data_IF_318727329073
#
_entry.id   IF_318727329073
#
_cell.length_a   1.000
_cell.length_b   1.000
_cell.length_c   1.000
_cell.angle_alpha   90.00
_cell.angle_beta   90.00
_cell.angle_gamma   90.00
#
_symmetry.space_group_name_H-M   'P 1'
#
loop_
_entity.id
_entity.type
_entity.pdbx_description
1 polymer ?
#
# COMPACT_ATOMS: atom_id res chain seq x y z
N UNK A 1 1.02 -27.80 4.68
CA UNK A 1 0.58 -27.82 3.63
C UNK A 1 0.04 -26.01 3.65
N UNK A 2 0.89 -25.32 1.80
CA UNK A 2 0.78 -24.07 2.09
C UNK A 2 -0.51 -23.58 1.34
N UNK A 3 -1.66 -23.30 2.30
CA UNK A 3 -3.04 -23.00 1.46
C UNK A 3 -2.55 -21.24 0.88
N UNK A 4 -2.28 -21.01 -0.05
CA UNK A 4 -2.30 -19.53 -0.33
C UNK A 4 -3.73 -18.85 -0.79
N UNK A 5 -3.87 -18.06 -0.63
CA UNK A 5 -5.34 -17.13 -0.64
C UNK A 5 -4.73 -16.89 -2.11
N UNK A 6 -6.08 -17.39 -3.12
CA UNK A 6 -5.60 -16.76 -4.48
C UNK A 6 -5.97 -15.28 -4.68
N UNK A 7 -4.91 -14.49 -5.56
CA UNK A 7 -5.24 -12.88 -5.48
C UNK A 7 -6.66 -12.89 -6.19
N UNK A 8 -7.22 -13.12 -6.80
CA UNK A 8 -8.50 -13.14 -6.77
C UNK A 8 -9.66 -13.37 -5.72
N UNK A 9 -9.29 -12.90 -4.69
CA UNK A 9 -9.53 -13.03 -2.97
C UNK A 9 -9.40 -11.38 -2.59
N UNK A 10 -8.05 -11.35 -2.76
CA UNK A 10 -7.68 -9.95 -2.22
C UNK A 10 -8.58 -8.91 -3.28
N UNK A 11 -8.34 -9.63 -4.83
CA UNK A 11 -9.17 -8.37 -5.25
C UNK A 11 -10.63 -7.71 -5.36
N UNK A 12 -11.37 -9.08 -4.91
CA UNK A 12 -12.62 -9.03 -4.63
C UNK A 12 -13.11 -8.22 -2.99
N UNK A 13 -12.22 -8.12 -2.54
CA UNK A 13 -12.11 -7.64 -0.97
C UNK A 13 -11.75 -6.01 -1.23
N UNK A 14 -10.90 -5.46 -2.19
CA UNK A 14 -10.45 -4.49 -2.65
C UNK A 14 -11.59 -3.78 -3.02
N UNK A 15 -12.30 -4.71 -4.34
CA UNK A 15 -13.79 -3.79 -4.71
C UNK A 15 -15.00 -3.95 -3.92
N UNK A 16 -15.35 -4.63 -3.28
CA UNK A 16 -16.04 -4.46 -1.58
C UNK A 16 -15.70 -2.94 -1.26
N UNK A 17 -14.86 -3.07 -0.46
CA UNK A 17 -14.07 -1.30 -0.22
C UNK A 17 -14.06 -0.51 -0.91
N UNK A 18 -14.04 -0.35 -2.28
CA UNK A 18 -14.22 0.59 -3.45
C UNK A 18 -15.66 1.41 -3.15
N UNK A 19 -16.39 -0.34 -3.40
CA UNK A 19 -18.03 0.18 -3.65
C UNK A 19 -18.58 0.85 -2.04
N UNK A 20 -17.75 0.94 -1.08
CA UNK A 20 -18.37 2.09 0.06
C UNK A 20 -17.69 3.28 0.50
N UNK A 21 -16.57 3.45 -0.64
CA UNK A 21 -16.26 4.76 -1.06
C UNK A 21 -17.02 5.84 -1.50
N UNK A 22 -17.43 5.71 -2.41
CA UNK A 22 -18.23 6.18 -3.21
C UNK A 22 -17.53 6.65 -4.44
N UNK A 23 -18.14 7.03 -5.25
CA UNK A 23 -17.52 6.79 -6.79
C UNK A 23 -16.24 8.19 -6.52
N UNK A 24 -15.94 9.15 -6.09
CA UNK A 24 -15.63 10.42 -6.22
C UNK A 24 -14.35 10.16 -4.47
N UNK A 25 -14.50 9.24 -3.79
CA UNK A 25 -13.71 8.84 -2.61
C UNK A 25 -12.46 8.21 -3.04
N UNK A 26 -11.36 8.25 -2.20
CA UNK A 26 -10.26 7.73 -2.21
C UNK A 26 -9.93 7.13 -1.02
N UNK A 27 -9.17 6.10 -1.00
CA UNK A 27 -8.75 5.38 0.47
C UNK A 27 -7.03 5.20 0.14
N UNK A 28 -6.18 5.72 1.10
CA UNK A 28 -4.72 5.56 1.42
C UNK A 28 -4.18 4.95 2.52
N UNK A 29 -3.99 3.65 2.55
CA UNK A 29 -3.72 2.31 3.07
C UNK A 29 -2.31 1.97 3.20
N UNK A 30 -1.49 2.70 4.27
CA UNK A 30 0.07 2.34 4.23
C UNK A 30 -0.22 0.69 5.07
N UNK A 31 1.31 -0.44 4.73
CA UNK A 31 1.31 -1.11 5.74
C UNK A 31 2.51 -0.40 6.74
N UNK A 32 2.64 -1.02 7.70
CA UNK A 32 3.54 -1.05 8.98
C UNK A 32 4.55 -0.77 8.39
N UNK A 33 5.77 0.11 8.68
CA UNK A 33 7.03 0.07 8.66
C UNK A 33 7.83 -1.01 9.40
N UNK A 34 8.64 -1.62 8.66
CA UNK A 34 9.65 -2.22 9.62
C UNK A 34 10.18 -1.98 10.80
N UNK A 35 9.51 -2.82 11.89
CA UNK A 35 10.35 -2.12 13.08
C UNK A 35 11.63 -2.79 13.48
N UNK A 36 12.32 -1.94 14.02
CA UNK A 36 13.88 -2.26 14.71
C UNK A 36 13.18 -2.28 16.03
N UNK A 37 13.88 -3.69 16.73
CA UNK A 37 13.79 -3.19 18.03
C UNK A 37 14.92 -2.89 18.58
N UNK A 38 14.95 -2.33 19.81
CA UNK A 38 16.06 -1.88 20.60
C UNK A 38 17.12 -2.99 20.95
N UNK A 39 18.34 -3.40 20.66
CA UNK A 39 19.07 -4.20 21.35
C UNK A 39 18.90 -5.51 20.61
N UNK A 40 19.44 -6.78 21.59
CA UNK A 40 19.51 -7.83 20.42
C UNK A 40 18.26 -8.85 20.10
N UNK A 41 16.91 -8.14 20.28
CA UNK A 41 15.67 -9.11 19.94
C UNK A 41 15.15 -8.17 18.55
N UNK A 42 15.44 -8.90 17.32
CA UNK A 42 14.95 -9.00 16.11
C UNK A 42 13.70 -8.92 16.19
N UNK A 43 12.57 -8.26 15.76
CA UNK A 43 11.11 -8.71 15.68
C UNK A 43 11.22 -8.83 13.74
N UNK A 44 10.56 -9.93 13.74
CA UNK A 44 9.82 -10.30 12.11
C UNK A 44 8.69 -9.47 11.69
N UNK A 45 9.18 -8.56 10.96
CA UNK A 45 8.06 -7.56 10.38
C UNK A 45 6.60 -8.40 9.92
N UNK A 46 6.05 -7.62 10.60
CA UNK A 46 4.16 -8.09 10.23
C UNK A 46 3.77 -6.79 9.51
N UNK A 47 3.01 -7.26 8.62
CA UNK A 47 2.61 -6.61 7.56
C UNK A 47 1.17 -5.96 8.50
N UNK A 48 0.97 -4.58 8.26
CA UNK A 48 -0.51 -4.43 8.82
C UNK A 48 -1.86 -5.01 8.73
N UNK A 49 -2.69 -5.67 9.55
CA UNK A 49 -3.48 -6.24 9.21
C UNK A 49 -4.88 -6.16 8.59
N UNK A 50 -4.83 -4.64 8.05
CA UNK A 50 -6.02 -4.36 7.08
C UNK A 50 -5.56 -4.34 5.70
N UNK A 51 -4.00 -3.68 5.45
CA UNK A 51 -3.22 -3.77 4.46
C UNK A 51 -3.28 -5.21 3.28
N UNK A 52 -2.67 -6.17 4.70
CA UNK A 52 -2.57 -7.63 4.18
C UNK A 52 -3.75 -7.95 4.05
N UNK A 53 -5.09 -8.01 4.73
CA UNK A 53 -6.70 -8.13 3.95
C UNK A 53 -6.68 -8.15 2.58
N UNK A 54 -6.33 -6.53 2.70
CA UNK A 54 -6.33 -6.09 0.79
C UNK A 54 -5.58 -6.10 -0.38
N UNK A 55 -4.77 -6.89 -0.05
CA UNK A 55 -3.55 -6.76 -0.78
C UNK A 55 -2.80 -8.03 -0.47
N UNK A 56 -2.71 -8.57 0.19
CA UNK A 56 -2.08 -10.37 0.71
C UNK A 56 -0.40 -10.19 0.62
N UNK A 57 -0.18 -8.58 0.09
CA UNK A 57 1.37 -8.18 0.19
C UNK A 57 2.00 -8.42 1.95
N UNK A 58 3.29 -8.19 1.60
CA UNK A 58 3.70 -8.49 2.88
C UNK A 58 5.10 -8.10 3.24
N UNK A 59 5.55 -7.11 2.17
CA UNK A 59 6.80 -6.46 1.77
C UNK A 59 6.10 -5.12 2.98
N UNK A 60 7.27 -4.81 3.65
CA UNK A 60 7.30 -3.17 4.61
C UNK A 60 7.61 -2.50 3.70
N UNK A 61 7.12 -1.18 4.08
CA UNK A 61 7.05 0.46 3.33
C UNK A 61 6.11 0.51 2.18
N UNK A 62 4.99 -0.42 2.05
CA UNK A 62 4.18 -0.60 1.21
C UNK A 62 2.69 0.37 1.26
N UNK A 63 2.39 0.79 0.01
CA UNK A 63 0.79 1.69 0.19
C UNK A 63 0.05 1.26 -1.04
N UNK A 64 -1.14 1.09 -0.24
CA UNK A 64 -2.08 0.53 -1.47
C UNK A 64 -2.86 2.46 -0.95
N UNK A 65 -3.42 2.07 -2.91
CA UNK A 65 -4.16 3.25 -2.97
C UNK A 65 -5.35 3.04 -3.50
N UNK A 66 -6.75 2.89 -3.16
CA UNK A 66 -8.06 2.30 -4.07
C UNK A 66 -8.88 3.61 -3.86
N UNK A 67 -9.70 3.48 -5.06
CA UNK A 67 -10.37 4.73 -5.41
C UNK A 67 -11.99 4.08 -5.72
N UNK A 68 -12.53 4.72 -5.85
CA UNK A 68 -14.18 4.68 -5.40
C UNK A 68 -15.16 3.98 -6.88
N UNK A 69 -13.78 3.92 -7.85
CA UNK A 69 -14.31 3.59 -9.53
C UNK A 69 -13.59 2.13 -9.41
N UNK A 70 -12.98 1.70 -8.45
CA UNK A 70 -12.39 0.79 -8.51
C UNK A 70 -10.77 0.67 -8.90
N UNK A 71 -9.97 1.57 -9.09
CA UNK A 71 -8.84 1.46 -9.21
C UNK A 71 -7.81 1.45 -8.04
N UNK A 72 -7.13 0.11 -8.04
CA UNK A 72 -5.88 0.31 -7.12
C UNK A 72 -4.43 0.43 -7.68
N UNK A 73 -3.82 0.82 -6.88
CA UNK A 73 -2.14 1.60 -7.13
C UNK A 73 -1.64 1.01 -5.35
N UNK A 74 -0.66 0.33 -6.20
CA UNK A 74 -0.16 -0.08 -5.02
C UNK A 74 1.92 0.77 -5.30
N UNK A 75 2.41 0.89 -4.46
CA UNK A 75 3.61 1.41 -4.12
C UNK A 75 4.62 0.89 -3.15
N UNK A 76 5.63 0.41 -3.70
CA UNK A 76 6.31 -0.60 -3.12
C UNK A 76 7.81 -0.27 -3.52
N UNK A 77 8.44 -1.30 -2.84
CA UNK A 77 10.17 -1.04 -2.77
C UNK A 77 10.57 -1.44 -4.15
N UNK A 78 11.27 -0.30 -4.94
CA UNK A 78 11.90 -0.79 -6.27
C UNK A 78 13.07 -2.01 -6.68
N UNK A 79 12.59 -2.68 -7.14
CA UNK A 79 13.30 -3.80 -7.85
C UNK A 79 15.30 -3.67 -7.90
N UNK A 80 15.89 -3.97 -6.87
CA UNK A 80 17.25 -3.66 -6.43
C UNK A 80 17.74 -5.03 -6.50
N UNK A 81 18.62 -5.52 -7.47
CA UNK A 81 18.76 -7.47 -7.09
C UNK A 81 19.87 -6.66 -5.94
N UNK A 82 21.03 -6.03 -6.33
CA UNK A 82 22.09 -5.93 -5.37
C UNK A 82 21.65 -5.67 -3.42
N UNK A 83 20.44 -4.85 -3.77
CA UNK A 83 19.73 -4.68 -2.20
C UNK A 83 19.28 -5.40 -1.60
N UNK A 84 18.79 -6.47 -2.41
CA UNK A 84 18.16 -7.74 -1.91
C UNK A 84 18.88 -8.72 -1.60
N UNK A 85 20.29 -8.58 -1.94
CA UNK A 85 21.49 -9.38 -0.90
C UNK A 85 21.69 -9.25 0.70
N UNK A 86 21.16 -8.13 1.10
CA UNK A 86 21.12 -7.47 2.47
C UNK A 86 19.82 -7.16 2.85
N UNK A 87 18.64 -6.99 1.95
CA UNK A 87 17.70 -6.59 2.78
C UNK A 87 16.25 -7.59 2.52
N UNK A 88 16.80 -8.58 1.68
CA UNK A 88 15.92 -9.62 1.06
C UNK A 88 14.95 -9.38 0.29
N UNK A 89 14.25 -10.52 -0.62
CA UNK A 89 13.82 -10.33 -2.16
C UNK A 89 12.62 -9.35 -1.65
N UNK A 90 12.36 -8.34 -2.72
CA UNK A 90 11.77 -7.74 -3.49
C UNK A 90 11.00 -7.63 -4.55
N UNK A 91 9.42 -7.90 -4.74
CA UNK A 91 8.78 -8.03 -5.98
C UNK A 91 8.90 -6.95 -6.85
N UNK A 92 8.74 -5.68 -6.49
CA UNK A 92 9.04 -4.63 -7.09
C UNK A 92 7.53 -4.48 -7.99
N UNK A 93 7.84 -3.02 -8.57
CA UNK A 93 6.36 -2.73 -9.39
C UNK A 93 6.25 -3.28 -10.40
N UNK A 94 7.49 -3.25 -10.95
CA UNK A 94 6.76 -4.24 -12.63
C UNK A 94 6.23 -5.32 -12.52
N UNK A 95 6.16 -6.07 -11.25
CA UNK A 95 5.89 -7.51 -11.35
C UNK A 95 4.70 -7.29 -10.18
N UNK A 96 4.58 -6.54 -9.93
CA UNK A 96 3.27 -5.99 -8.26
C UNK A 96 1.58 -6.85 -9.35
N UNK A 97 1.61 -5.94 -10.43
CA UNK A 97 -0.05 -6.10 -11.14
C UNK A 97 0.18 -7.75 -11.83
N UNK A 98 0.90 -8.00 -11.99
CA UNK A 98 0.70 -9.60 -12.52
C UNK A 98 0.31 -10.24 -11.03
N UNK A 99 1.47 -10.09 -10.44
CA UNK A 99 0.93 -10.88 -8.94
C UNK A 99 0.33 -10.56 -7.91
N UNK A 100 -0.30 -9.58 -7.93
CA UNK A 100 -1.30 -9.35 -6.80
C UNK A 100 -2.62 -8.90 -7.49
N UNK A 101 -2.99 -8.65 -8.85
CA UNK A 101 -3.97 -8.54 -9.76
C UNK A 101 -4.43 -6.70 -9.14
N UNK A 102 -3.33 -6.09 -9.04
CA UNK A 102 -3.38 -4.28 -8.55
C UNK A 102 -3.66 -3.99 -10.47
N UNK A 103 -4.61 -2.34 -10.44
CA UNK A 103 -3.74 -2.31 -11.51
C UNK A 103 -2.87 -1.82 -11.77
N UNK A 104 -2.32 -0.95 -10.82
CA UNK A 104 -1.36 -0.30 -11.69
C UNK A 104 -0.13 -0.56 -10.20
N UNK A 105 1.17 -0.49 -10.45
CA UNK A 105 2.04 0.18 -9.34
C UNK A 105 3.33 0.82 -9.69
N UNK A 106 4.05 1.88 -8.23
CA UNK A 106 4.87 2.25 -8.44
C UNK A 106 6.11 2.28 -7.70
N UNK A 107 7.05 2.58 -8.01
CA UNK A 107 8.36 2.87 -6.67
C UNK A 107 7.87 3.91 -5.74
N UNK A 108 7.85 3.28 -4.19
CA UNK A 108 7.67 4.13 -3.07
C UNK A 108 8.07 5.38 -3.00
N UNK A 109 9.43 5.24 -3.87
CA UNK A 109 9.82 6.75 -3.60
C UNK A 109 9.38 7.62 -4.56
N UNK A 110 8.37 7.66 -5.43
CA UNK A 110 7.16 8.45 -6.52
C UNK A 110 6.01 8.70 -5.74
N UNK A 111 5.89 8.31 -4.27
CA UNK A 111 4.50 8.43 -3.66
C UNK A 111 4.34 9.80 -3.29
N UNK A 112 5.32 10.86 -2.95
CA UNK A 112 5.15 12.07 -2.70
C UNK A 112 4.47 12.85 -4.29
N UNK A 113 5.33 12.39 -4.94
CA UNK A 113 4.92 13.38 -5.83
C UNK A 113 3.37 12.52 -6.97
N UNK A 114 3.17 11.34 -6.55
CA UNK A 114 1.86 10.72 -7.47
C UNK A 114 0.72 11.03 -6.34
N UNK A 115 0.75 10.81 -5.17
CA UNK A 115 -0.45 11.00 -4.41
C UNK A 115 -0.83 12.09 -4.57
N UNK A 116 -0.35 13.28 -4.95
CA UNK A 116 -1.19 14.89 -4.85
C UNK A 116 -2.03 14.39 -6.19
N UNK A 117 -1.80 13.96 -7.51
CA UNK A 117 -2.35 13.58 -8.73
C UNK A 117 -3.64 12.51 -8.38
N UNK A 118 -3.79 11.56 -7.45
CA UNK A 118 -4.84 11.08 -7.38
C UNK A 118 -5.32 11.30 -6.63
N UNK A 119 -5.13 12.59 -5.96
CA UNK A 119 -6.30 13.05 -5.06
C UNK A 119 -6.66 14.88 -5.42
N UNK A 120 -6.70 14.43 -6.69
CA UNK A 120 -7.38 15.54 -7.23
C UNK A 120 -8.58 14.93 -8.11
N UNK A 121 -9.66 16.00 -7.39
CA UNK A 121 -11.07 15.87 -7.62
C UNK A 121 -11.88 15.02 -6.95
N UNK A 122 -10.89 14.54 -5.51
CA UNK A 122 -11.81 13.42 -4.53
C UNK A 122 -12.30 14.21 -3.83
N UNK A 123 -13.79 13.96 -3.43
CA UNK A 123 -14.42 14.17 -2.68
C UNK A 123 -14.54 14.21 -0.95
N UNK A 124 -13.69 12.50 -1.10
CA UNK A 124 -13.26 11.82 0.60
C UNK A 124 -12.15 11.43 0.38
N UNK A 125 -11.76 11.53 1.58
CA UNK A 125 -10.15 10.85 1.39
C UNK A 125 -10.27 9.65 2.83
N UNK A 126 -10.23 8.89 2.73
CA UNK A 126 -10.26 7.76 3.49
C UNK A 126 -8.69 6.98 3.80
N UNK A 127 -8.27 6.99 5.31
CA UNK A 127 -7.11 6.73 5.67
C UNK A 127 -7.30 5.92 7.36
N UNK A 128 -6.19 5.03 7.32
CA UNK A 128 -6.46 4.20 8.96
C UNK A 128 -6.39 5.16 9.73
N UNK A 129 -6.81 5.35 11.01
CA UNK A 129 -6.57 6.63 11.75
C UNK A 129 -6.29 5.82 12.84
N UNK A 130 -4.70 6.59 13.23
CA UNK A 130 -4.08 5.92 14.18
C UNK A 130 -2.86 4.74 14.43
N UNK A 131 -3.19 4.41 13.22
CA UNK A 131 -2.23 3.39 12.70
C UNK A 131 -1.13 3.87 12.43
N UNK A 132 -0.95 5.02 11.85
CA UNK A 132 0.40 4.82 11.30
C UNK A 132 1.07 6.34 11.85
N UNK A 133 1.90 6.23 12.42
CA UNK A 133 2.46 7.51 13.12
C UNK A 133 3.07 8.31 11.88
N UNK A 134 2.35 10.03 12.24
CA UNK A 134 2.56 10.87 10.76
C UNK A 134 1.38 10.80 9.92
N UNK A 135 0.91 9.87 9.49
CA UNK A 135 0.22 9.83 8.49
C UNK A 135 -1.06 10.58 8.22
N UNK A 136 -1.54 11.39 9.23
CA UNK A 136 -2.18 12.63 8.80
C UNK A 136 -1.35 13.67 8.71
N UNK A 137 -0.59 14.13 9.13
CA UNK A 137 0.51 14.88 8.33
C UNK A 137 1.01 14.85 7.01
N UNK A 138 1.07 13.53 6.25
CA UNK A 138 1.96 13.61 5.26
C UNK A 138 0.57 13.75 3.85
N UNK A 139 -0.92 13.19 4.68
CA UNK A 139 -2.22 13.04 4.20
C UNK A 139 -2.41 14.93 3.43
N UNK A 140 -2.04 15.38 4.93
CA UNK A 140 -2.85 17.30 4.74
C UNK A 140 -1.67 17.71 3.80
N UNK A 141 -0.05 17.31 3.63
CA UNK A 141 0.57 17.82 2.48
C UNK A 141 0.60 17.50 1.34
N UNK A 142 0.13 16.27 1.17
CA UNK A 142 -0.60 16.01 -0.02
C UNK A 142 -1.83 16.89 -0.62
N UNK A 143 -2.69 17.50 -0.08
CA UNK A 143 -3.82 17.90 -0.01
C UNK A 143 -3.70 19.04 -0.36
N UNK A 144 -2.40 19.87 0.08
CA UNK A 144 -2.24 21.03 0.06
C UNK A 144 -1.60 21.06 -1.37
N UNK A 145 -1.10 20.50 -2.10
CA UNK A 145 -0.68 20.48 -3.33
C UNK A 145 -1.38 19.93 -4.56
N UNK A 146 -2.97 19.92 -3.97
CA UNK A 146 -3.81 19.97 -5.15
C UNK A 146 -4.40 20.82 -5.62
#
# INVERSE_FOLDING_TARGET
>A
MNTTVPASVYAQRRARLAAQLGRAGIAIIPTAPEQQRNRDSDFLFRPDSYFYYLTGFTEPHAWLVLTGDGQSTLFCAPKDLEREIWDGYRLGPDAAPAALGVDAAHAVNDLDERLPRLLENRDTVWYPFATHKGLESRVDGWLNKV
#
